data_IF_622631468463
#
_entry.id   IF_622631468463
#
_cell.length_a   1.000
_cell.length_b   1.000
_cell.length_c   1.000
_cell.angle_alpha   90.00
_cell.angle_beta   90.00
_cell.angle_gamma   90.00
#
_symmetry.space_group_name_H-M   'P 1'
#
loop_
_entity.id
_entity.type
_entity.pdbx_description
1 polymer ?
#
# COMPACT_ATOMS: atom_id res chain seq x y z
N UNK A 1 -27.21 -7.80 19.40
CA UNK A 1 -26.84 -8.17 17.99
C UNK A 1 -27.03 -6.47 17.75
N UNK A 2 -25.54 -6.04 17.39
CA UNK A 2 -25.27 -4.52 16.80
C UNK A 2 -24.14 -4.68 15.57
N UNK A 3 -23.95 -4.63 14.95
CA UNK A 3 -23.46 -4.28 13.74
C UNK A 3 -22.72 -3.15 13.93
N UNK A 4 -21.56 -3.10 13.98
CA UNK A 4 -20.66 -1.93 14.49
C UNK A 4 -20.56 -1.61 12.64
N UNK A 5 -20.89 -0.76 12.18
CA UNK A 5 -20.64 -0.58 10.73
C UNK A 5 -19.32 -0.08 10.56
N UNK A 6 -18.68 -0.38 9.76
CA UNK A 6 -17.57 0.07 9.05
C UNK A 6 -18.12 1.33 8.44
N UNK A 7 -17.65 2.89 9.12
CA UNK A 7 -17.70 3.87 8.63
C UNK A 7 -16.88 4.05 6.95
N UNK A 8 -17.65 3.10 6.48
CA UNK A 8 -17.10 3.64 4.62
C UNK A 8 -17.53 5.28 4.64
N UNK A 9 -16.73 5.75 4.91
CA UNK A 9 -16.79 7.65 4.50
C UNK A 9 -16.47 7.59 2.96
N UNK A 10 -17.26 6.79 2.30
CA UNK A 10 -16.95 7.00 0.94
C UNK A 10 -17.68 8.59 0.83
N UNK A 11 -16.45 9.78 1.00
CA UNK A 11 -17.42 11.17 0.63
C UNK A 11 -17.08 11.19 -1.06
N UNK A 12 -18.21 11.59 -1.61
CA UNK A 12 -18.17 11.32 -3.22
C UNK A 12 -17.51 12.65 -3.76
N UNK A 13 -17.17 12.09 -4.25
CA UNK A 13 -16.00 13.34 -5.68
C UNK A 13 -16.63 14.54 -5.61
N UNK A 14 -16.20 16.09 -5.35
CA UNK A 14 -17.22 17.50 -5.45
C UNK A 14 -17.57 16.99 -7.02
N UNK A 15 -16.70 16.72 -7.82
CA UNK A 15 -17.03 16.73 -9.18
C UNK A 15 -17.08 15.42 -9.58
N UNK A 16 -18.33 15.11 -10.60
CA UNK A 16 -18.94 13.82 -10.59
C UNK A 16 -17.32 13.59 -12.00
N UNK A 17 -16.49 13.72 -11.73
CA UNK A 17 -15.02 12.93 -12.71
C UNK A 17 -14.74 11.96 -12.32
N UNK A 18 -14.50 10.62 -13.18
CA UNK A 18 -13.98 9.26 -13.14
C UNK A 18 -12.86 9.18 -12.81
N UNK A 19 -12.17 7.96 -11.83
CA UNK A 19 -11.35 7.85 -11.51
C UNK A 19 -10.30 7.81 -12.95
N UNK A 20 -10.41 7.31 -14.00
CA UNK A 20 -9.68 7.65 -15.29
C UNK A 20 -9.19 8.82 -15.94
N UNK A 21 -10.24 9.92 -15.47
CA UNK A 21 -9.77 11.48 -15.93
C UNK A 21 -9.24 12.50 -14.72
N UNK A 22 -9.45 11.72 -13.48
CA UNK A 22 -8.40 12.52 -12.62
C UNK A 22 -7.27 12.07 -12.63
N UNK A 23 -6.77 10.53 -12.78
CA UNK A 23 -5.50 9.88 -12.91
C UNK A 23 -4.76 10.57 -14.00
N UNK A 24 -5.56 10.93 -15.31
CA UNK A 24 -5.26 11.47 -16.30
C UNK A 24 -4.93 12.81 -16.72
N UNK A 25 -5.51 13.55 -15.66
CA UNK A 25 -4.96 15.20 -15.07
C UNK A 25 -3.87 14.92 -14.58
N UNK A 26 -3.87 13.84 -13.95
CA UNK A 26 -2.20 14.30 -12.56
C UNK A 26 -1.13 14.46 -13.25
N UNK A 27 -0.18 15.25 -13.13
CA UNK A 27 1.32 15.72 -13.74
C UNK A 27 2.15 14.58 -12.87
N UNK A 28 3.02 14.20 -13.60
CA UNK A 28 4.16 13.49 -13.36
C UNK A 28 5.31 14.13 -12.22
N UNK A 29 5.35 13.67 -11.43
CA UNK A 29 5.93 14.16 -9.82
C UNK A 29 7.86 15.00 -9.85
N UNK A 30 8.36 14.96 -10.72
CA UNK A 30 9.41 15.51 -11.58
C UNK A 30 9.00 16.96 -11.02
N UNK A 31 9.86 17.51 -10.46
CA UNK A 31 10.25 19.23 -10.61
C UNK A 31 8.68 19.64 -9.50
N UNK A 32 7.77 18.87 -9.22
CA UNK A 32 6.70 19.16 -8.05
C UNK A 32 6.70 18.85 -6.32
N UNK A 33 5.65 20.09 -6.13
CA UNK A 33 5.92 19.55 -3.97
C UNK A 33 5.82 18.16 -4.24
N UNK A 34 5.81 17.42 -5.27
CA UNK A 34 4.71 16.04 -4.95
C UNK A 34 6.34 15.20 -4.77
N UNK A 35 7.60 15.57 -5.36
CA UNK A 35 8.17 15.00 -5.68
C UNK A 35 9.03 15.10 -3.80
N UNK A 36 9.34 16.15 -3.57
CA UNK A 36 10.02 16.89 -2.26
C UNK A 36 9.06 16.00 -1.43
N UNK A 37 7.91 15.29 -1.85
CA UNK A 37 7.14 15.08 -0.58
C UNK A 37 7.59 13.28 -0.32
N UNK A 38 7.59 12.58 -1.26
CA UNK A 38 8.01 11.00 -1.63
C UNK A 38 9.36 11.31 -1.35
N UNK A 39 10.90 11.86 -1.54
CA UNK A 39 11.59 12.01 -1.36
C UNK A 39 12.04 11.69 0.38
N UNK A 40 11.28 13.19 1.08
CA UNK A 40 11.43 13.23 2.68
C UNK A 40 10.92 11.73 2.89
N UNK A 41 10.47 10.93 3.06
CA UNK A 41 9.93 9.93 2.97
C UNK A 41 10.37 8.31 2.80
N UNK A 42 12.10 9.03 2.02
CA UNK A 42 13.14 8.36 1.83
C UNK A 42 12.79 7.02 0.62
N UNK A 43 11.57 7.88 -0.13
CA UNK A 43 11.37 6.96 -1.60
C UNK A 43 12.25 8.03 -2.98
N UNK A 44 13.34 7.20 -3.51
CA UNK A 44 13.62 7.68 -4.45
C UNK A 44 12.67 8.01 -5.54
N UNK A 45 13.16 9.23 -6.46
CA UNK A 45 11.91 9.63 -7.28
C UNK A 45 11.59 8.56 -8.96
N UNK A 46 12.27 7.67 -9.00
CA UNK A 46 12.56 6.43 -9.80
C UNK A 46 11.57 5.56 -9.39
N UNK A 47 11.49 5.26 -8.31
CA UNK A 47 10.57 4.25 -7.35
C UNK A 47 9.06 4.54 -7.52
N UNK A 48 9.12 5.65 -7.19
CA UNK A 48 7.54 6.23 -7.20
C UNK A 48 7.29 6.46 -8.69
N UNK A 49 7.70 6.88 -9.78
CA UNK A 49 7.41 6.79 -11.11
C UNK A 49 7.10 5.66 -11.49
N UNK A 50 8.47 4.40 -11.11
CA UNK A 50 7.80 3.11 -11.70
C UNK A 50 6.34 2.54 -11.05
N UNK A 51 6.18 2.87 -9.76
CA UNK A 51 4.99 2.72 -9.33
C UNK A 51 3.43 3.14 -9.70
N UNK A 52 3.90 4.28 -11.01
CA UNK A 52 2.98 5.19 -11.00
C UNK A 52 2.58 6.13 -10.45
N UNK A 53 2.93 6.72 -9.45
CA UNK A 53 2.79 7.93 -8.86
C UNK A 53 2.75 9.24 -9.79
N UNK A 54 1.48 10.11 -9.16
CA UNK A 54 1.52 11.45 -9.85
C UNK A 54 1.71 12.41 -8.61
N UNK A 55 1.19 13.66 -9.14
CA UNK A 55 1.23 14.83 -8.66
C UNK A 55 -0.17 15.37 -9.17
N UNK A 56 -1.26 15.94 -8.42
CA UNK A 56 -2.34 16.86 -8.30
C UNK A 56 -2.29 18.17 -7.89
N UNK A 57 -2.09 19.53 -7.99
CA UNK A 57 -1.86 20.60 -7.22
C UNK A 57 -3.18 20.38 -6.34
N UNK A 58 -4.60 20.32 -6.94
CA UNK A 58 -5.85 20.61 -6.29
C UNK A 58 -6.47 19.14 -6.46
N UNK A 59 -6.37 18.27 -5.70
CA UNK A 59 -6.92 17.05 -5.02
C UNK A 59 -7.89 17.21 -3.98
N UNK A 60 -9.37 17.46 -4.85
CA UNK A 60 -10.31 18.26 -3.56
C UNK A 60 -9.92 19.20 -2.99
N UNK A 61 -9.65 20.36 -3.32
CA UNK A 61 -9.00 21.41 -2.43
C UNK A 61 -7.75 21.44 -1.83
N UNK A 62 -6.98 20.47 -2.30
CA UNK A 62 -5.12 20.30 -1.57
C UNK A 62 -4.84 19.33 -2.92
N UNK A 63 -3.12 20.00 -2.75
CA UNK A 63 -2.36 18.74 -3.29
C UNK A 63 -2.07 18.06 -2.54
N UNK A 64 -2.03 16.81 -3.26
CA UNK A 64 -1.56 15.47 -3.02
C UNK A 64 -0.82 14.64 -4.03
N UNK A 65 -0.21 13.74 -3.89
CA UNK A 65 0.41 12.68 -4.43
C UNK A 65 -0.60 11.71 -4.59
N UNK A 66 -0.63 11.03 -5.92
CA UNK A 66 -1.67 10.13 -6.47
C UNK A 66 -1.30 8.91 -7.06
N UNK A 67 -2.11 7.75 -6.79
CA UNK A 67 -1.89 6.43 -7.08
C UNK A 67 -2.88 5.73 -7.80
N UNK A 68 -2.58 4.87 -8.80
CA UNK A 68 -4.11 4.03 -9.31
C UNK A 68 -4.36 3.21 -8.60
N UNK A 69 -5.36 2.78 -8.06
CA UNK A 69 -5.49 1.39 -7.85
C UNK A 69 -6.41 0.04 -8.70
N UNK A 70 -6.14 -0.88 -8.86
CA UNK A 70 -6.50 -1.56 -10.15
C UNK A 70 -6.75 -3.09 -9.61
N UNK A 71 -8.13 -3.44 -10.59
CA UNK A 71 -8.13 -4.56 -10.33
C UNK A 71 -7.37 -6.09 -10.58
N UNK A 72 -7.71 -7.04 -10.47
CA UNK A 72 -7.39 -8.50 -11.27
C UNK A 72 -7.28 -8.41 -12.50
N UNK A 73 -8.10 -8.05 -13.21
CA UNK A 73 -8.08 -7.64 -14.50
C UNK A 73 -7.06 -6.57 -15.16
N UNK A 74 -6.93 -5.28 -14.50
CA UNK A 74 -5.93 -4.56 -14.52
C UNK A 74 -6.45 -3.36 -15.07
N UNK A 75 -7.51 -3.14 -14.81
CA UNK A 75 -8.92 -2.10 -14.66
C UNK A 75 -8.56 -0.93 -13.39
N UNK A 76 -8.25 0.22 -13.76
CA UNK A 76 -8.70 1.17 -12.55
C UNK A 76 -9.74 0.82 -11.72
N UNK A 77 -9.85 0.92 -10.74
CA UNK A 77 -10.71 0.86 -9.73
C UNK A 77 -11.26 2.56 -9.15
N UNK A 78 -9.97 2.73 -8.68
CA UNK A 78 -9.99 3.56 -7.91
C UNK A 78 -8.57 5.05 -7.89
N UNK A 79 -8.47 5.97 -7.52
CA UNK A 79 -7.46 6.60 -7.30
C UNK A 79 -7.22 7.04 -6.20
N UNK A 80 -6.50 6.43 -5.60
CA UNK A 80 -5.94 6.73 -4.60
C UNK A 80 -5.01 8.51 -4.10
N UNK A 81 -5.13 9.44 -3.32
CA UNK A 81 -4.50 10.74 -3.01
C UNK A 81 -4.32 10.95 -1.62
N UNK A 82 -2.62 10.67 -1.51
CA UNK A 82 -2.34 11.45 0.05
C UNK A 82 -2.18 12.73 -0.39
N UNK A 83 -2.95 13.36 0.50
CA UNK A 83 -2.45 14.97 0.86
C UNK A 83 -0.97 15.71 1.41
N UNK A 84 -0.52 16.17 0.77
CA UNK A 84 1.16 16.54 1.37
C UNK A 84 1.15 17.29 2.36
N UNK A 85 0.11 18.37 2.88
CA UNK A 85 -0.17 18.73 4.32
C UNK A 85 -1.17 17.93 4.75
N UNK A 86 -1.10 17.68 6.49
CA UNK A 86 -1.78 17.45 7.41
C UNK A 86 -2.35 18.81 8.44
N UNK A 87 -3.54 18.86 7.53
CA UNK A 87 -4.38 19.80 8.52
C UNK A 87 -4.88 18.83 9.68
N UNK A 88 -5.21 19.67 11.20
CA UNK A 88 -5.74 18.74 11.98
C UNK A 88 -7.35 19.01 11.78
N UNK A 89 -8.15 17.64 12.56
CA UNK A 89 -9.48 17.74 11.83
C UNK A 89 -9.87 16.99 10.38
N UNK A 90 -9.12 17.32 9.97
CA UNK A 90 -9.04 16.30 8.26
C UNK A 90 -8.31 15.74 8.19
N UNK A 91 -8.85 15.25 7.00
CA UNK A 91 -8.63 13.17 6.17
C UNK A 91 -7.41 13.96 5.75
N UNK A 92 -6.27 12.73 6.21
CA UNK A 92 -5.10 12.65 5.56
C UNK A 92 -4.90 12.38 3.96
N UNK A 93 -5.87 11.47 3.72
CA UNK A 93 -6.01 11.13 2.13
C UNK A 93 -7.46 11.04 1.47
N UNK A 94 -7.85 10.73 0.07
CA UNK A 94 -8.75 10.76 -0.58
C UNK A 94 -8.85 9.75 -1.32
N UNK A 95 -9.80 8.64 -1.40
CA UNK A 95 -10.11 8.07 -2.26
C UNK A 95 -11.06 8.15 -3.28
N UNK A 96 -11.11 8.15 -4.66
CA UNK A 96 -11.98 8.01 -5.74
C UNK A 96 -12.43 6.87 -5.93
N UNK A 97 -13.50 6.54 -6.82
CA UNK A 97 -13.95 5.31 -7.61
C UNK A 97 -14.47 4.00 -6.67
N UNK A 98 -14.69 3.15 -7.27
CA UNK A 98 -15.00 1.83 -6.46
C UNK A 98 -14.12 1.13 -5.93
N UNK A 99 -14.48 0.35 -4.67
CA UNK A 99 -14.22 -0.43 -4.03
C UNK A 99 -13.02 -1.83 -4.71
N UNK A 100 -12.14 -2.68 -4.28
CA UNK A 100 -11.43 -3.65 -4.49
C UNK A 100 -10.08 -3.62 -5.46
N UNK A 101 -10.00 -1.85 -5.52
CA UNK A 101 -8.18 -1.97 -6.45
C UNK A 101 -7.56 -1.81 -5.49
N UNK A 102 -6.46 -2.29 -5.65
CA UNK A 102 -4.80 -2.64 -5.16
C UNK A 102 -4.00 -1.67 -5.62
N UNK A 103 -2.87 -1.13 -4.97
CA UNK A 103 -1.66 -0.65 -5.56
C UNK A 103 -0.44 -1.48 -5.84
N UNK A 104 0.19 -2.04 -7.08
CA UNK A 104 1.26 -3.01 -7.17
C UNK A 104 2.58 -2.01 -6.98
N UNK A 105 3.11 -2.59 -6.90
CA UNK A 105 4.66 -1.76 -6.51
C UNK A 105 5.42 -2.89 -7.58
N UNK A 106 6.13 -2.19 -8.57
CA UNK A 106 7.16 -3.40 -9.33
C UNK A 106 6.32 -4.48 -9.78
N UNK A 107 7.13 -5.51 -9.75
CA UNK A 107 6.61 -7.05 -10.15
C UNK A 107 5.38 -7.90 -8.70
N UNK A 108 5.14 -6.77 -7.92
CA UNK A 108 4.64 -7.37 -7.04
C UNK A 108 3.62 -8.97 -6.99
N UNK A 109 2.54 -8.70 -7.59
CA UNK A 109 2.03 -9.57 -7.99
C UNK A 109 2.63 -10.55 -9.04
N UNK A 110 3.79 -10.55 -9.54
CA UNK A 110 4.16 -12.01 -9.79
C UNK A 110 5.53 -12.66 -9.11
N UNK A 111 6.13 -11.44 -7.96
CA UNK A 111 7.05 -12.14 -7.07
C UNK A 111 6.35 -13.37 -6.32
N UNK A 112 6.90 -14.16 -6.49
CA UNK A 112 7.52 -15.95 -5.86
C UNK A 112 6.75 -15.38 -4.22
N UNK A 113 6.69 -14.48 -3.39
CA UNK A 113 6.52 -13.98 -2.32
C UNK A 113 5.87 -13.15 -2.00
N UNK A 114 4.71 -12.75 -2.18
CA UNK A 114 3.18 -11.82 -2.25
C UNK A 114 3.37 -10.92 -1.15
N UNK A 115 3.84 -9.64 -0.73
CA UNK A 115 3.47 -9.19 0.24
C UNK A 115 2.32 -7.89 0.32
N UNK A 116 1.57 -8.04 1.08
CA UNK A 116 0.55 -7.32 1.06
C UNK A 116 0.99 -6.36 2.20
N UNK A 117 0.68 -5.19 2.25
CA UNK A 117 0.61 -4.07 3.20
C UNK A 117 -0.28 -3.09 3.07
N UNK A 118 -0.50 -2.59 4.23
CA UNK A 118 -1.87 -1.56 4.59
C UNK A 118 -1.80 0.15 2.87
N UNK A 119 -0.66 0.30 3.07
CA UNK A 119 -0.14 2.01 2.69
C UNK A 119 0.63 1.71 1.21
N UNK A 120 0.60 2.57 0.57
CA UNK A 120 0.68 2.85 -0.82
C UNK A 120 2.87 3.32 -0.22
N UNK A 121 2.95 3.83 0.71
CA UNK A 121 4.22 4.19 1.24
C UNK A 121 5.31 3.06 1.71
N UNK A 122 4.52 2.10 2.48
CA UNK A 122 4.85 1.12 2.65
C UNK A 122 5.46 0.12 1.84
N UNK A 123 4.16 0.30 0.64
CA UNK A 123 5.11 -1.08 -0.41
C UNK A 123 6.08 -0.23 -1.31
N UNK A 124 6.04 1.28 -1.59
CA UNK A 124 7.21 1.85 -1.88
C UNK A 124 8.53 1.46 -0.97
N UNK A 125 8.49 1.34 0.45
CA UNK A 125 9.47 1.33 1.39
C UNK A 125 10.32 -0.04 0.96
N UNK A 126 9.35 -1.13 0.61
CA UNK A 126 9.75 -2.48 0.39
C UNK A 126 10.36 -2.41 -1.14
N UNK A 127 9.45 -1.95 -1.50
CA UNK A 127 10.84 -1.76 -3.24
C UNK A 127 11.81 -1.05 -3.15
N UNK A 128 11.67 -0.18 -2.83
CA UNK A 128 13.02 0.47 -2.17
C UNK A 128 14.69 -0.32 -1.55
N UNK A 129 13.41 -1.35 -0.69
CA UNK A 129 14.88 -2.21 -0.60
C UNK A 129 14.58 -3.92 -1.23
N UNK A 130 14.02 -3.74 -2.59
CA UNK A 130 14.62 -4.87 -3.38
C UNK A 130 13.36 -5.55 -3.14
N UNK A 131 12.30 -5.51 -2.44
CA UNK A 131 11.11 -6.53 -2.27
C UNK A 131 10.07 -6.17 -2.36
N UNK A 132 9.51 -5.96 -3.90
CA UNK A 132 8.22 -5.24 -4.24
C UNK A 132 6.84 -5.41 -3.52
N UNK A 133 5.62 -5.19 -3.27
CA UNK A 133 4.91 -5.38 -2.51
C UNK A 133 3.29 -4.78 -3.22
N UNK A 134 2.61 -5.26 -2.47
CA UNK A 134 0.54 -4.74 -3.54
C UNK A 134 0.22 -3.69 -1.71
N UNK A 135 -0.03 -3.00 -2.21
CA UNK A 135 -0.71 -1.87 -1.00
C UNK A 135 -2.35 -2.39 -1.51
N UNK A 136 -3.42 -2.67 -0.30
CA UNK A 136 -4.47 -2.59 0.23
C UNK A 136 -5.57 -1.16 0.11
N UNK A 137 -4.25 -0.31 0.52
CA UNK A 137 -4.82 0.94 1.16
C UNK A 137 -5.94 0.86 2.45
N UNK A 138 -6.01 -0.20 2.84
CA UNK A 138 -6.74 -0.43 4.66
C UNK A 138 -7.89 -1.10 3.40
N UNK A 139 -8.60 -1.76 2.68
CA UNK A 139 -9.36 -2.23 2.10
C UNK A 139 -8.89 -3.44 1.86
N UNK A 140 -10.34 -3.98 1.91
CA UNK A 140 -10.83 -5.51 1.07
C UNK A 140 -10.86 -6.11 -0.20
N UNK A 141 -10.08 -6.65 -1.47
CA UNK A 141 -10.36 -6.80 -2.37
C UNK A 141 -11.01 -7.94 -2.75
N UNK A 142 -12.13 -7.86 -2.96
CA UNK A 142 -12.90 -9.78 -2.77
C UNK A 142 -12.49 -10.76 -3.69
N UNK A 143 -11.20 -9.88 -4.77
CA UNK A 143 -10.68 -11.21 -6.12
C UNK A 143 -9.22 -11.73 -5.32
N UNK A 144 -8.46 -11.15 -3.95
CA UNK A 144 -7.34 -11.16 -3.28
C UNK A 144 -7.31 -12.82 -2.73
N UNK A 145 -8.39 -14.23 -2.75
CA UNK A 145 -8.34 -14.96 -2.33
C UNK A 145 -8.29 -15.82 -3.81
N UNK A 146 -8.28 -15.61 -4.59
CA UNK A 146 -8.16 -16.33 -6.16
C UNK A 146 -6.79 -16.51 -6.35
N UNK A 147 -6.22 -14.81 -6.11
CA UNK A 147 -4.89 -14.15 -6.61
C UNK A 147 -3.73 -14.73 -5.58
N UNK A 148 -4.22 -15.22 -4.09
CA UNK A 148 -3.17 -15.28 -3.23
C UNK A 148 -3.53 -17.29 -3.48
N UNK A 149 -4.14 -17.69 -3.80
CA UNK A 149 -4.01 -19.32 -3.46
C UNK A 149 -3.41 -20.33 -3.73
N UNK A 150 -2.80 -20.78 -2.94
CA UNK A 150 -1.74 -21.77 -3.12
C UNK A 150 -0.18 -20.87 -3.08
N UNK A 151 -0.03 -19.77 -3.04
CA UNK A 151 1.08 -18.72 -2.72
C UNK A 151 1.25 -18.66 -1.28
N UNK A 152 2.50 -18.46 -1.33
CA UNK A 152 2.84 -18.07 0.06
C UNK A 152 2.61 -16.12 -0.28
N UNK A 153 2.49 -15.54 0.99
CA UNK A 153 1.31 -14.33 1.72
C UNK A 153 2.01 -14.01 2.57
N UNK A 154 2.76 -12.99 2.90
CA UNK A 154 2.99 -11.93 4.07
C UNK A 154 2.49 -10.61 3.89
N UNK A 155 2.07 -10.59 5.61
CA UNK A 155 1.03 -9.36 5.88
C UNK A 155 2.08 -8.82 6.27
N UNK A 156 2.49 -7.15 5.77
CA UNK A 156 3.28 -6.90 6.17
C UNK A 156 2.57 -5.32 6.62
N UNK A 157 1.43 -5.87 7.63
CA UNK A 157 0.80 -4.21 8.01
C UNK A 157 1.37 -4.02 9.25
N UNK A 158 0.62 -2.77 9.60
CA UNK A 158 0.81 -1.62 10.66
C UNK A 158 1.08 -2.69 11.91
N UNK A 159 2.43 -2.36 12.69
CA UNK A 159 2.82 -2.91 13.91
C UNK A 159 2.03 -2.59 15.13
N UNK A 160 0.55 -2.90 14.98
CA UNK A 160 0.32 -2.51 15.82
C UNK A 160 -1.14 -2.76 15.84
N UNK A 161 -2.16 -2.72 17.20
CA UNK A 161 -3.11 -3.60 17.54
C UNK A 161 -4.79 -3.39 16.17
N UNK A 162 -4.97 -2.60 15.64
CA UNK A 162 -5.57 -2.22 14.52
C UNK A 162 -4.93 -3.53 13.12
N UNK A 163 -3.56 -3.19 12.84
CA UNK A 163 -3.02 -3.84 11.90
C UNK A 163 -2.94 -5.09 12.07
N UNK A 164 -2.79 -5.58 13.56
CA UNK A 164 -2.84 -7.51 13.94
C UNK A 164 -4.30 -8.01 13.57
N UNK A 165 -5.17 -7.07 13.89
CA UNK A 165 -6.80 -7.98 14.04
C UNK A 165 -6.73 -7.79 12.02
N UNK A 166 -6.21 -7.07 11.52
CA UNK A 166 -6.32 -6.89 9.88
C UNK A 166 -5.53 -7.93 9.50
N UNK A 167 -4.72 -8.55 9.92
CA UNK A 167 -3.67 -9.40 9.43
C UNK A 167 -4.17 -10.88 10.05
N UNK A 168 -5.15 -10.86 11.11
CA UNK A 168 -5.62 -12.18 11.96
C UNK A 168 -7.10 -12.29 10.56
N UNK A 169 -7.41 -11.38 10.00
CA UNK A 169 -8.88 -11.24 9.26
C UNK A 169 -8.35 -11.78 7.97
N UNK A 170 -7.40 -11.13 7.42
CA UNK A 170 -6.82 -11.61 6.08
C UNK A 170 -6.32 -12.76 6.12
N UNK A 171 -5.64 -13.49 7.12
CA UNK A 171 -5.43 -15.32 7.61
C UNK A 171 -6.75 -16.04 7.34
N UNK A 172 -7.79 -16.01 7.91
CA UNK A 172 -9.41 -16.26 7.64
C UNK A 172 -9.40 -16.29 6.50
N UNK A 173 -9.69 -15.02 5.38
CA UNK A 173 -10.08 -14.66 4.15
C UNK A 173 -9.16 -15.36 3.26
N UNK A 174 -7.93 -15.48 3.23
CA UNK A 174 -6.83 -16.24 2.38
C UNK A 174 -6.96 -17.69 2.33
N UNK A 175 -7.63 -18.31 3.18
CA UNK A 175 -7.51 -19.93 3.59
C UNK A 175 -6.74 -20.58 2.80
N UNK A 176 -6.92 -20.87 1.28
CA UNK A 176 -6.28 -21.41 0.59
C UNK A 176 -4.90 -20.80 0.05
N UNK A 177 -4.39 -20.01 0.55
CA UNK A 177 -2.83 -19.46 0.87
C UNK A 177 -1.56 -19.89 2.12
N UNK A 178 -0.97 -20.08 1.82
CA UNK A 178 -0.05 -20.29 3.31
C UNK A 178 0.32 -18.32 3.83
N UNK A 179 -0.40 -18.34 4.84
CA UNK A 179 -0.16 -16.60 5.44
C UNK A 179 0.79 -16.44 6.54
N UNK A 180 1.63 -15.41 6.40
CA UNK A 180 2.64 -15.09 7.45
C UNK A 180 2.75 -13.54 7.69
N UNK A 181 2.45 -13.64 9.11
CA UNK A 181 2.57 -11.80 9.68
C UNK A 181 4.04 -11.59 9.34
N UNK A 182 4.67 -10.69 8.97
CA UNK A 182 5.67 -9.69 8.70
C UNK A 182 5.56 -8.68 9.12
N UNK A 183 6.38 -8.54 10.34
CA UNK A 183 6.48 -7.09 11.25
C UNK A 183 7.87 -6.45 10.67
N UNK A 184 7.34 -5.41 11.10
CA UNK A 184 8.98 -3.93 10.63
C UNK A 184 10.00 -4.22 11.76
N UNK A 185 10.63 -3.99 11.56
CA UNK A 185 11.95 -3.84 12.88
C UNK A 185 11.45 -3.30 14.15
N UNK A 186 11.79 -3.76 15.40
CA UNK A 186 11.41 -3.32 16.66
C UNK A 186 11.34 -1.74 16.26
N UNK A 187 10.09 -1.05 17.19
CA UNK A 187 9.68 0.01 17.33
C UNK A 187 9.95 1.41 16.10
N UNK A 188 9.13 0.36 15.14
CA UNK A 188 9.13 0.93 13.46
C UNK A 188 7.73 0.50 13.69
N UNK A 189 6.65 1.58 13.43
CA UNK A 189 5.07 0.93 13.39
C UNK A 189 4.42 0.65 12.13
N UNK A 190 5.23 0.63 11.34
CA UNK A 190 4.97 0.64 9.70
C UNK A 190 6.57 0.54 8.76
N UNK A 191 6.42 0.28 7.78
CA UNK A 191 7.78 0.58 6.40
C UNK A 191 8.18 1.21 6.05
N UNK A 192 7.54 2.12 6.24
CA UNK A 192 7.97 3.52 5.50
C UNK A 192 8.70 3.86 7.29
N UNK A 193 8.39 3.84 8.40
CA UNK A 193 8.99 4.17 9.51
C UNK A 193 10.31 3.55 9.56
N UNK A 194 10.40 1.95 9.15
CA UNK A 194 11.52 1.31 9.14
C UNK A 194 12.62 1.69 8.54
N UNK A 195 12.21 1.83 6.60
CA UNK A 195 13.11 2.38 6.00
C UNK A 195 13.76 4.22 6.34
N UNK A 196 13.06 5.01 7.13
CA UNK A 196 13.38 6.49 7.21
C UNK A 196 14.06 6.47 8.70
N UNK A 197 14.12 5.44 9.49
CA UNK A 197 15.09 5.33 10.72
C UNK A 197 16.29 4.08 10.61
N UNK A 198 16.06 3.13 9.56
CA UNK A 198 16.83 2.02 9.77
C UNK A 198 17.82 2.27 8.40
N UNK A 199 17.25 2.70 7.53
CA UNK A 199 17.92 2.88 6.19
C UNK A 199 17.54 1.46 5.26
N UNK A 200 17.92 1.80 3.98
CA UNK A 200 17.44 0.67 2.92
C UNK A 200 18.08 -0.89 3.38
N UNK A 201 19.21 -0.62 3.48
CA UNK A 201 20.46 -1.98 3.85
C UNK A 201 19.76 -2.91 5.23
N UNK A 202 19.57 -2.07 6.22
CA UNK A 202 19.08 -2.80 7.68
C UNK A 202 17.97 -3.05 7.16
N UNK A 203 16.92 -2.74 6.91
CA UNK A 203 15.27 -3.18 6.41
C UNK A 203 15.66 -3.95 5.25
N UNK A 204 16.77 -4.43 4.64
CA UNK A 204 16.69 -5.45 3.20
C UNK A 204 17.20 -6.37 4.24
N UNK A 205 18.23 -6.85 5.44
CA UNK A 205 18.39 -7.25 6.23
C UNK A 205 17.59 -8.50 6.98
N UNK A 206 16.65 -7.16 7.66
CA UNK A 206 15.48 -8.08 8.75
C UNK A 206 14.73 -8.56 7.58
N UNK A 207 13.96 -8.01 6.78
CA UNK A 207 13.24 -8.90 5.36
C UNK A 207 14.00 -10.30 5.42
N UNK A 208 15.34 -10.26 4.87
CA UNK A 208 15.74 -11.44 4.25
C UNK A 208 16.16 -12.18 5.46
N UNK A 209 16.19 -12.24 6.81
CA UNK A 209 16.13 -12.99 7.86
C UNK A 209 15.10 -13.76 7.93
N UNK A 210 14.24 -12.61 8.09
CA UNK A 210 12.86 -13.23 8.68
C UNK A 210 12.15 -13.99 7.52
N UNK A 211 12.10 -13.79 6.52
CA UNK A 211 11.66 -15.04 5.34
C UNK A 211 12.68 -15.78 5.13
N UNK A 212 13.49 -16.35 5.03
CA UNK A 212 14.59 -17.02 5.03
C UNK A 212 14.12 -18.64 6.15
N UNK A 213 13.91 -17.28 7.47
CA UNK A 213 13.03 -18.25 8.88
C UNK A 213 12.27 -19.46 8.33
N UNK A 214 11.45 -18.94 7.73
CA UNK A 214 9.90 -19.72 7.12
C UNK A 214 10.28 -20.79 6.37
N UNK A 215 11.04 -20.11 5.56
CA UNK A 215 11.49 -21.36 4.31
C UNK A 215 12.35 -22.87 4.59
N UNK A 216 13.28 -22.43 6.15
CA UNK A 216 13.69 -23.81 6.73
C UNK A 216 13.13 -24.23 7.24
N UNK A 217 11.60 -24.14 7.48
CA UNK A 217 10.98 -24.60 9.12
C UNK A 217 9.96 -25.14 7.84
N UNK A 218 9.42 -24.90 6.53
CA UNK A 218 8.32 -25.48 5.81
C UNK A 218 9.10 -26.75 4.73
N UNK A 219 10.60 -27.00 4.97
CA UNK A 219 11.27 -28.06 4.58
C UNK A 219 11.11 -29.56 5.44
N UNK A 220 10.52 -29.39 6.46
CA UNK A 220 11.07 -30.30 7.72
C UNK A 220 9.55 -30.96 7.91
#
# INVERSE_FOLDING_TARGET
MGWFGCNDHLQMPRSGELPDERIARAISLAGTPGQAYVERRGIPLDIADAAGMRFDPDWDGRAAVLVGLYDHDGALASVHGRYLTTVRGQNKMLTVGRSGGVACVGDGWQARRLILVEGIFDALSLAVCGWPGVATIGRWAPWLPQICAQRVVWLGFDANAPGDREAERYMQLLSEATVYRLLPPPRCKDWNTALAKCGPAAVTRWLRDRIAAVDETSIR
#
